data_IF_933873717715
#
_entry.id   IF_933873717715
#
_cell.length_a   1.000
_cell.length_b   1.000
_cell.length_c   1.000
_cell.angle_alpha   90.00
_cell.angle_beta   90.00
_cell.angle_gamma   90.00
#
_symmetry.space_group_name_H-M   'P 1'
#
loop_
_entity.id
_entity.type
_entity.pdbx_description
1 polymer ?
#
# COMPACT_ATOMS: atom_id res chain seq x y z
N UNK A 1 -20.33 12.13 20.45
CA UNK A 1 -19.81 12.96 19.87
C UNK A 1 -18.69 12.54 18.88
N UNK A 2 -18.70 12.20 17.48
CA UNK A 2 -17.43 11.26 16.65
C UNK A 2 -16.30 11.78 17.33
N UNK A 3 -15.76 10.24 17.08
CA UNK A 3 -14.55 9.89 16.50
C UNK A 3 -13.43 10.87 15.68
N UNK A 4 -13.18 11.43 15.63
CA UNK A 4 -12.83 12.49 14.20
C UNK A 4 -11.27 11.59 13.80
N UNK A 5 -11.71 10.65 12.84
CA UNK A 5 -11.00 9.92 12.20
C UNK A 5 -10.18 10.45 11.03
N UNK A 6 -9.10 11.10 11.14
CA UNK A 6 -7.96 11.33 10.00
C UNK A 6 -7.68 10.21 9.77
N UNK A 7 -8.21 10.83 8.03
CA UNK A 7 -8.17 9.81 7.41
C UNK A 7 -6.59 10.59 6.56
N UNK A 8 -5.53 9.85 7.05
CA UNK A 8 -4.67 10.09 6.27
C UNK A 8 -4.48 9.47 4.54
N UNK A 9 -4.85 10.46 3.89
CA UNK A 9 -4.52 9.83 2.26
C UNK A 9 -3.08 9.93 1.65
N UNK A 10 -2.51 8.60 2.23
CA UNK A 10 -0.86 8.31 1.72
C UNK A 10 -0.99 7.97 -0.03
N UNK A 11 0.18 8.90 -0.59
CA UNK A 11 0.72 9.06 -1.69
C UNK A 11 0.38 7.69 -2.38
N UNK A 12 0.32 6.91 -3.53
CA UNK A 12 0.09 5.62 -4.13
C UNK A 12 1.62 4.64 -3.90
N UNK A 13 2.32 6.07 -4.03
CA UNK A 13 3.79 5.79 -4.42
C UNK A 13 4.39 5.33 -2.95
N UNK A 14 4.32 5.60 -2.17
CA UNK A 14 4.54 5.43 -0.73
C UNK A 14 3.81 3.97 -0.07
N UNK A 15 2.45 3.27 -0.94
CA UNK A 15 1.98 2.14 -0.41
C UNK A 15 2.46 1.07 -1.05
N UNK A 16 3.27 1.11 -2.60
CA UNK A 16 4.13 -0.22 -2.51
C UNK A 16 5.10 0.33 -2.89
N UNK A 17 6.43 -0.13 -2.03
CA UNK A 17 7.80 0.26 -2.65
C UNK A 17 8.29 -0.54 -3.69
N UNK A 18 8.72 -0.23 -4.85
CA UNK A 18 9.04 -1.01 -5.91
C UNK A 18 9.68 -3.05 -5.63
N UNK A 19 9.96 -2.75 -4.57
CA UNK A 19 10.65 -4.47 -3.73
C UNK A 19 9.31 -4.84 -3.22
N UNK A 20 8.00 -4.08 -3.23
CA UNK A 20 6.75 -4.88 -2.97
C UNK A 20 6.21 -5.27 -4.11
N UNK A 21 6.12 -4.54 -5.14
CA UNK A 21 5.57 -5.27 -6.61
C UNK A 21 6.20 -6.34 -6.93
N UNK A 22 8.06 -6.43 -7.23
CA UNK A 22 9.20 -6.98 -7.54
C UNK A 22 8.56 -8.39 -6.70
N UNK A 23 8.57 -8.44 -5.46
CA UNK A 23 8.33 -9.56 -4.40
C UNK A 23 6.50 -10.02 -4.94
N UNK A 24 5.44 -9.20 -5.06
CA UNK A 24 4.49 -9.82 -5.90
C UNK A 24 4.55 -10.02 -6.55
N UNK A 25 5.28 -10.21 -7.63
CA UNK A 25 5.20 -10.49 -9.49
C UNK A 25 6.01 -11.79 -9.00
N UNK A 26 6.84 -12.51 -8.10
CA UNK A 26 7.95 -13.50 -8.12
C UNK A 26 6.85 -14.45 -7.29
N UNK A 27 5.80 -14.22 -6.59
CA UNK A 27 4.75 -14.64 -5.34
C UNK A 27 3.62 -15.30 -6.11
N UNK A 28 3.46 -14.74 -7.75
CA UNK A 28 1.98 -15.41 -8.01
C UNK A 28 2.74 -16.70 -9.23
N UNK A 29 1.74 -18.15 -9.17
CA UNK A 29 1.93 -18.92 -10.04
C UNK A 29 2.37 -18.78 -11.13
N UNK A 30 2.61 -19.59 -11.97
CA UNK A 30 3.05 -19.50 -13.14
C UNK A 30 1.53 -19.69 -14.27
#
# INVERSE_FOLDING_TARGET
GGANQLRIKLPRQHLHPKVWEDWLALSQPL
#
